data_IF_349048007616
#
_entry.id   IF_349048007616
#
_cell.length_a   1.000
_cell.length_b   1.000
_cell.length_c   1.000
_cell.angle_alpha   90.00
_cell.angle_beta   90.00
_cell.angle_gamma   90.00
#
_symmetry.space_group_name_H-M   'P 1'
#
loop_
_entity.id
_entity.type
_entity.pdbx_description
1 polymer ?
#
# COMPACT_ATOMS: atom_id res chain seq x y z
N UNK A 1 -44.65 38.18 -44.59
CA UNK A 1 -44.13 37.10 -44.72
C UNK A 1 -43.44 36.97 -43.49
N UNK A 2 -43.48 35.66 -42.51
CA UNK A 2 -42.99 35.74 -41.21
C UNK A 2 -41.32 34.94 -41.30
N UNK A 3 -40.69 35.18 -41.18
CA UNK A 3 -39.59 34.61 -40.74
C UNK A 3 -39.18 33.89 -39.72
N UNK A 4 -39.10 32.89 -39.39
CA UNK A 4 -38.86 31.98 -37.66
C UNK A 4 -37.58 31.74 -37.55
N UNK A 5 -37.24 32.08 -36.59
CA UNK A 5 -35.43 31.92 -36.22
C UNK A 5 -36.24 30.68 -35.76
N UNK A 6 -34.81 29.58 -36.05
CA UNK A 6 -34.50 28.29 -35.18
C UNK A 6 -33.05 28.44 -34.38
N UNK A 7 -33.95 28.89 -33.09
CA UNK A 7 -32.44 28.94 -31.99
C UNK A 7 -31.81 27.38 -31.91
N UNK A 8 -31.00 27.25 -32.84
CA UNK A 8 -29.70 26.37 -32.18
C UNK A 8 -29.75 26.11 -30.84
N UNK A 9 -29.80 25.16 -29.87
CA UNK A 9 -29.60 24.60 -28.77
C UNK A 9 -28.13 24.30 -28.35
N UNK A 10 -27.14 24.77 -28.46
CA UNK A 10 -25.71 23.90 -28.97
C UNK A 10 -25.27 23.36 -27.27
N UNK A 11 -25.86 22.12 -27.07
CA UNK A 11 -25.81 21.33 -25.77
C UNK A 11 -24.22 20.84 -25.21
N UNK A 12 -23.03 22.11 -24.60
CA UNK A 12 -21.74 21.40 -24.41
C UNK A 12 -21.82 20.00 -23.87
N UNK A 13 -21.33 19.25 -23.69
CA UNK A 13 -21.22 18.20 -22.87
C UNK A 13 -19.74 17.77 -22.30
N UNK A 14 -20.09 18.88 -21.21
CA UNK A 14 -18.83 18.76 -20.77
C UNK A 14 -18.92 17.25 -19.98
N UNK A 15 -17.74 16.20 -20.66
CA UNK A 15 -16.78 14.81 -20.11
C UNK A 15 -16.28 15.36 -18.65
N UNK A 16 -16.68 15.15 -17.58
CA UNK A 16 -16.40 15.22 -16.57
C UNK A 16 -15.36 13.72 -16.41
N UNK A 17 -14.26 13.59 -16.70
CA UNK A 17 -13.36 12.51 -16.84
C UNK A 17 -12.81 12.52 -14.75
N UNK A 18 -14.01 11.96 -14.49
CA UNK A 18 -13.11 10.99 -12.87
C UNK A 18 -11.99 11.21 -12.96
N UNK A 19 -11.06 11.61 -12.43
CA UNK A 19 -9.39 11.52 -12.80
C UNK A 19 -9.48 10.83 -11.20
N UNK A 20 -9.80 9.43 -10.88
CA UNK A 20 -9.51 8.65 -9.91
C UNK A 20 -8.02 8.96 -9.27
N UNK A 21 -8.13 9.34 -8.10
CA UNK A 21 -6.99 9.83 -7.82
C UNK A 21 -6.79 8.44 -7.07
N UNK A 22 -5.36 7.97 -7.74
CA UNK A 22 -4.44 6.93 -7.46
C UNK A 22 -4.15 6.35 -6.00
N UNK A 23 -4.91 5.01 -5.03
CA UNK A 23 -4.85 5.24 -3.58
C UNK A 23 -3.18 5.52 -3.01
N UNK A 24 -3.15 6.14 -2.40
CA UNK A 24 -1.72 5.80 -1.65
C UNK A 24 -1.10 5.04 -0.92
N UNK A 25 -2.29 4.30 -0.80
CA UNK A 25 -2.54 2.91 0.00
C UNK A 25 -2.59 1.75 -0.75
N UNK A 26 -1.88 0.38 -1.31
CA UNK A 26 -2.19 -0.63 -1.72
C UNK A 26 -2.83 -1.66 -0.70
N UNK A 27 -4.00 -1.52 -0.97
CA UNK A 27 -5.17 -2.66 -0.07
C UNK A 27 -5.32 -4.03 -0.72
N UNK A 28 -4.89 -5.20 0.00
CA UNK A 28 -5.19 -6.40 -0.31
C UNK A 28 -5.51 -7.38 0.68
N UNK A 29 -6.88 -8.06 0.80
CA UNK A 29 -7.81 -9.16 1.67
C UNK A 29 -7.77 -10.17 1.30
N UNK A 30 -7.01 -11.36 2.16
CA UNK A 30 -7.78 -12.85 2.14
C UNK A 30 -8.75 -13.37 2.76
N UNK A 31 -9.18 -14.11 2.61
CA UNK A 31 -10.36 -14.44 3.71
C UNK A 31 -9.68 -15.60 5.00
N UNK A 32 -8.55 -15.38 4.96
CA UNK A 32 -7.79 -16.59 5.59
C UNK A 32 -7.24 -15.54 6.84
N UNK A 33 -7.28 -16.25 7.90
CA UNK A 33 -6.25 -15.68 9.46
C UNK A 33 -5.04 -15.27 9.15
N UNK A 34 -4.55 -14.60 9.69
CA UNK A 34 -2.73 -13.77 9.61
C UNK A 34 -2.45 -15.71 9.97
N UNK A 35 -2.61 -16.11 10.69
CA UNK A 35 -1.64 -17.46 10.86
C UNK A 35 -0.96 -17.70 9.98
N UNK A 36 -1.92 -17.93 8.66
CA UNK A 36 -2.02 -19.05 7.38
C UNK A 36 -1.24 -18.54 6.24
N UNK A 37 -1.39 -16.93 6.19
CA UNK A 37 -1.04 -16.09 5.39
C UNK A 37 0.73 -15.30 5.46
N UNK A 38 0.76 -14.80 6.94
CA UNK A 38 1.94 -14.36 7.17
C UNK A 38 3.16 -14.85 7.30
N UNK A 39 3.90 -16.10 7.19
CA UNK A 39 4.63 -17.11 6.58
C UNK A 39 4.82 -16.86 4.74
N UNK A 40 3.47 -17.37 4.49
CA UNK A 40 4.06 -17.12 3.16
C UNK A 40 3.70 -15.73 2.04
N UNK A 41 3.55 -14.73 2.53
CA UNK A 41 3.72 -13.66 2.65
C UNK A 41 5.28 -13.12 2.66
N UNK A 42 5.70 -13.74 3.57
CA UNK A 42 7.22 -13.50 3.96
C UNK A 42 8.10 -13.71 2.94
N UNK A 43 7.60 -15.17 2.86
CA UNK A 43 8.41 -16.06 1.97
C UNK A 43 8.42 -15.69 0.52
N UNK A 44 7.24 -14.93 0.20
CA UNK A 44 7.23 -14.64 -1.39
C UNK A 44 8.20 -13.19 -1.60
N UNK A 45 7.62 -12.47 -0.46
CA UNK A 45 8.74 -11.75 -0.22
C UNK A 45 10.34 -11.48 -0.54
N UNK A 46 10.78 -12.55 -0.10
CA UNK A 46 11.92 -12.94 0.10
C UNK A 46 12.43 -13.88 -1.47
N UNK A 47 11.22 -14.78 -1.76
CA UNK A 47 11.68 -15.16 -3.06
C UNK A 47 12.14 -14.44 -4.17
N UNK A 48 10.56 -13.00 -4.19
CA UNK A 48 11.03 -11.71 -4.79
C UNK A 48 12.18 -10.52 -4.66
N UNK A 49 13.94 -11.23 -3.41
CA UNK A 49 14.54 -10.35 -3.13
C UNK A 49 14.30 -9.11 -2.48
N UNK A 50 13.21 -9.13 -1.87
CA UNK A 50 12.72 -7.98 -0.83
C UNK A 50 13.00 -8.87 0.87
N UNK A 51 14.35 -8.72 1.08
CA UNK A 51 14.11 -9.23 2.42
C UNK A 51 13.81 -8.87 3.67
N UNK A 52 13.16 -9.29 4.64
CA UNK A 52 12.47 -8.75 5.47
C UNK A 52 13.95 -8.64 6.95
N UNK A 53 14.10 -7.44 6.78
CA UNK A 53 15.08 -6.71 8.29
C UNK A 53 14.71 -6.80 9.17
N UNK A 54 13.00 -6.72 10.03
CA UNK A 54 12.64 -6.54 11.23
C UNK A 54 11.12 -6.68 10.46
N UNK A 55 10.58 -7.35 11.79
CA UNK A 55 8.74 -8.06 12.11
C UNK A 55 8.36 -7.73 13.31
N UNK A 56 7.71 -5.85 13.59
CA UNK A 56 7.81 -5.30 14.80
C UNK A 56 5.95 -6.31 14.76
N UNK A 57 5.67 -6.88 15.95
CA UNK A 57 4.43 -6.94 16.61
C UNK A 57 3.84 -6.15 17.24
N UNK A 58 3.10 -4.81 16.36
CA UNK A 58 2.30 -3.54 16.56
C UNK A 58 1.07 -4.36 17.98
N UNK A 59 0.66 -5.15 17.72
CA UNK A 59 -0.63 -5.55 18.12
C UNK A 59 -0.28 -6.12 19.79
N UNK A 60 0.91 -7.02 19.55
CA UNK A 60 1.07 -7.11 21.30
C UNK A 60 1.72 -5.96 21.98
N UNK A 61 2.29 -4.90 21.03
CA UNK A 61 2.89 -4.13 21.53
C UNK A 61 2.16 -3.07 22.38
N UNK A 62 1.09 -2.58 21.76
CA UNK A 62 -0.16 -2.25 21.66
C UNK A 62 -1.09 -2.57 23.02
N UNK A 63 -1.20 -4.05 23.02
CA UNK A 63 -1.79 -4.56 24.40
C UNK A 63 -1.26 -4.53 25.55
N UNK A 64 0.03 -3.97 25.77
CA UNK A 64 0.58 -3.47 26.91
C UNK A 64 0.30 -2.56 27.66
N UNK A 65 -0.61 -1.77 27.00
CA UNK A 65 -1.46 -0.50 27.42
C UNK A 65 -3.08 -0.64 27.48
N UNK A 66 -3.53 -1.35 27.35
CA UNK A 66 -4.87 -1.48 26.86
C UNK A 66 -5.60 -1.25 28.41
N UNK A 67 -5.19 -1.57 29.29
CA UNK A 67 -5.76 -1.15 30.83
C UNK A 67 -5.70 0.23 30.96
N UNK A 68 -4.27 1.10 30.41
CA UNK A 68 -4.02 2.18 30.85
C UNK A 68 -5.03 3.25 29.45
N UNK A 69 -5.69 2.90 28.77
CA UNK A 69 -5.59 3.72 27.29
C UNK A 69 -7.53 3.05 28.03
N UNK A 70 -7.87 1.98 28.17
CA UNK A 70 -9.40 2.01 28.82
C UNK A 70 -10.49 1.51 27.05
N UNK A 71 -11.13 2.19 27.09
CA UNK A 71 -12.66 2.40 25.60
C UNK A 71 -11.55 2.65 24.58
N UNK A 72 -10.30 3.80 24.90
CA UNK A 72 -9.34 4.38 23.81
C UNK A 72 -8.54 3.25 23.10
N UNK A 73 -8.32 1.78 23.60
CA UNK A 73 -7.61 0.58 23.23
C UNK A 73 -8.85 0.06 21.94
N UNK A 74 -7.73 -0.30 21.21
CA UNK A 74 -8.23 -0.89 19.27
C UNK A 74 -10.16 -0.82 19.39
N UNK A 75 -10.04 -0.13 19.42
CA UNK A 75 -11.81 0.68 18.84
C UNK A 75 -12.11 0.05 17.26
N UNK A 76 -11.03 -0.64 16.72
CA UNK A 76 -11.14 -1.64 15.12
C UNK A 76 -11.53 -2.73 15.48
N UNK A 77 -11.26 -3.43 17.08
CA UNK A 77 -11.69 -4.66 17.22
C UNK A 77 -10.36 -5.71 16.08
N UNK A 78 -9.25 -4.96 15.76
CA UNK A 78 -8.09 -5.91 15.08
C UNK A 78 -8.00 -7.06 15.77
N UNK A 79 -7.63 -8.31 15.54
CA UNK A 79 -7.23 -9.62 16.40
C UNK A 79 -5.56 -9.77 15.91
N UNK A 80 -5.07 -8.80 15.51
CA UNK A 80 -3.82 -9.20 15.46
C UNK A 80 -3.55 -7.88 14.13
N UNK A 81 -1.66 -7.10 14.42
CA UNK A 81 -1.23 -6.66 13.70
C UNK A 81 0.07 -6.38 13.86
N UNK A 82 0.50 -6.72 12.65
CA UNK A 82 1.81 -7.54 12.59
C UNK A 82 2.55 -6.41 11.02
N UNK A 83 3.38 -6.35 11.22
CA UNK A 83 4.11 -5.40 10.01
C UNK A 83 5.49 -6.17 9.60
N UNK A 84 5.88 -6.11 8.28
CA UNK A 84 7.54 -6.31 7.79
C UNK A 84 8.33 -5.08 7.35
N UNK A 85 8.96 -4.99 7.44
CA UNK A 85 10.37 -4.16 7.27
C UNK A 85 11.25 -4.73 6.07
N UNK A 86 11.01 -4.29 5.00
CA UNK A 86 12.09 -5.08 4.25
C UNK A 86 12.73 -3.90 2.96
N UNK A 87 13.97 -4.43 2.33
CA UNK A 87 14.69 -4.23 1.80
C UNK A 87 15.37 -4.87 0.38
N UNK A 88 15.54 -4.15 -0.83
CA UNK A 88 15.88 -4.98 -1.67
C UNK A 88 17.32 -4.06 -2.18
N UNK A 89 18.32 -4.55 -1.97
CA UNK A 89 19.88 -3.51 -2.08
C UNK A 89 19.91 -3.09 -3.80
N UNK A 90 19.71 -3.88 -4.71
CA UNK A 90 19.67 -3.83 -6.04
C UNK A 90 18.84 -1.89 -6.48
N UNK A 91 17.39 -2.31 -5.72
CA UNK A 91 16.64 -0.92 -5.81
C UNK A 91 17.05 0.04 -5.26
N UNK A 92 16.86 -0.01 -4.20
CA UNK A 92 18.07 0.92 -2.79
C UNK A 92 18.95 1.46 -4.20
N UNK A 93 19.82 0.68 -4.46
CA UNK A 93 21.38 1.42 -5.26
C UNK A 93 20.68 2.27 -6.37
N UNK A 94 19.89 1.70 -7.27
CA UNK A 94 19.43 2.31 -8.18
C UNK A 94 18.57 3.96 -8.03
N UNK A 95 17.65 3.81 -6.80
CA UNK A 95 17.22 4.78 -5.86
C UNK A 95 18.42 5.59 -6.11
N UNK A 96 19.42 5.59 -5.01
CA UNK A 96 20.35 6.22 -4.24
C UNK A 96 21.22 6.96 -5.75
N UNK A 97 21.40 6.71 -6.90
CA UNK A 97 21.96 6.69 -7.81
C UNK A 97 21.10 8.04 -8.77
N UNK A 98 19.65 7.97 -8.56
CA UNK A 98 18.45 8.36 -9.50
C UNK A 98 18.09 9.74 -8.97
N UNK A 99 17.95 9.20 -7.11
CA UNK A 99 17.70 10.73 -6.17
C UNK A 99 17.64 10.02 -5.27
N UNK A 100 18.87 10.80 -3.93
CA UNK A 100 19.16 10.01 -2.91
C UNK A 100 17.94 10.66 -2.24
N UNK A 101 17.14 11.56 -2.41
CA UNK A 101 16.24 11.72 -1.30
C UNK A 101 15.63 10.96 -1.65
N UNK A 102 15.37 9.76 -2.09
CA UNK A 102 14.14 8.77 -2.22
C UNK A 102 14.83 7.89 -1.39
N UNK A 103 15.65 7.59 -0.94
CA UNK A 103 16.42 7.01 0.14
C UNK A 103 15.15 7.22 1.73
N UNK A 104 14.52 7.99 1.90
CA UNK A 104 13.59 8.01 3.01
C UNK A 104 12.41 7.01 2.63
N UNK A 105 12.23 6.28 1.45
CA UNK A 105 11.25 4.57 1.56
C UNK A 105 11.77 3.61 1.62
N UNK A 106 13.58 4.01 2.11
CA UNK A 106 14.07 2.81 2.45
C UNK A 106 14.79 2.56 3.75
N UNK A 107 14.37 1.74 4.70
CA UNK A 107 13.71 0.50 4.04
C UNK A 107 12.60 0.49 4.28
N UNK A 108 11.56 -0.06 2.77
CA UNK A 108 9.86 -0.43 2.85
C UNK A 108 9.15 -1.22 4.03
N UNK A 109 8.27 -0.91 4.14
CA UNK A 109 7.61 -1.51 4.87
C UNK A 109 6.05 -1.59 4.87
N UNK A 110 5.53 -2.73 4.98
CA UNK A 110 4.01 -3.37 4.88
C UNK A 110 3.40 -3.65 6.11
N UNK A 111 1.83 -3.26 6.26
CA UNK A 111 1.51 -3.96 7.87
C UNK A 111 0.25 -5.00 7.29
N UNK A 112 0.37 -6.13 8.03
CA UNK A 112 -0.81 -7.22 8.04
C UNK A 112 -1.94 -6.30 9.41
N UNK A 113 -2.91 -6.26 8.93
CA UNK A 113 -4.04 -6.51 9.91
C UNK A 113 -5.18 -7.76 9.75
N UNK A 114 -5.54 -8.20 11.37
CA UNK A 114 -6.33 -8.90 11.15
C UNK A 114 -7.71 -8.70 11.61
N UNK A 115 -9.08 -8.85 11.24
CA UNK A 115 -9.96 -8.82 11.74
C UNK A 115 -10.98 -10.09 11.11
N UNK A 116 -12.11 -10.03 12.13
CA UNK A 116 -12.78 -11.32 12.51
C UNK A 116 -12.58 -12.78 11.22
N UNK A 117 -11.07 -13.39 11.25
CA UNK A 117 -10.28 -14.07 10.52
C UNK A 117 -10.43 -13.55 9.27
N UNK A 118 -10.20 -12.78 8.78
CA UNK A 118 -9.65 -11.82 7.44
C UNK A 118 -8.48 -11.07 7.61
N UNK A 119 -7.50 -11.48 6.82
CA UNK A 119 -6.05 -10.65 6.94
C UNK A 119 -6.11 -9.59 5.69
N UNK A 120 -5.36 -8.26 5.82
CA UNK A 120 -5.99 -7.50 5.11
C UNK A 120 -4.06 -7.08 5.05
N UNK A 121 -3.64 -6.81 3.93
CA UNK A 121 -2.22 -6.35 3.45
C UNK A 121 -2.20 -4.46 3.47
N UNK A 122 -1.75 -3.92 4.21
CA UNK A 122 -1.91 -2.04 3.78
C UNK A 122 -0.43 -2.02 3.24
N UNK A 123 0.33 -1.54 2.13
CA UNK A 123 1.52 -1.38 1.64
C UNK A 123 1.18 0.03 1.41
N UNK A 124 2.05 1.31 2.11
CA UNK A 124 1.79 2.54 1.06
C UNK A 124 3.02 2.67 0.04
N UNK A 125 2.56 3.64 -1.16
CA UNK A 125 2.87 3.19 -2.60
C UNK A 125 4.18 4.18 -2.68
N UNK A 126 5.23 3.33 -2.99
CA UNK A 126 6.16 4.82 -3.10
C UNK A 126 6.14 5.69 -4.32
N UNK A 127 5.12 5.00 -5.42
CA UNK A 127 5.16 6.19 -6.87
C UNK A 127 4.19 7.11 -6.24
N UNK A 128 3.09 7.32 -5.28
CA UNK A 128 2.60 8.57 -5.13
C UNK A 128 3.53 9.47 -4.49
N UNK A 129 4.74 9.18 -3.36
CA UNK A 129 5.79 10.24 -2.39
C UNK A 129 6.51 10.39 -3.60
N UNK A 130 6.52 9.80 -5.01
CA UNK A 130 7.97 9.67 -6.01
C UNK A 130 7.33 10.67 -7.05
N UNK A 131 6.27 11.07 -6.86
CA UNK A 131 5.18 11.45 -8.28
C UNK A 131 5.84 12.46 -9.35
N UNK A 132 7.04 13.02 -8.27
CA UNK A 132 8.19 13.98 -9.37
C UNK A 132 9.41 13.57 -9.09
N UNK A 133 9.66 12.55 -8.60
CA UNK A 133 11.14 12.24 -8.70
C UNK A 133 11.47 11.54 -10.36
N UNK A 134 12.54 12.19 -10.55
CA UNK A 134 13.73 11.23 -11.81
C UNK A 134 13.76 9.70 -11.21
N UNK A 135 14.01 9.41 -10.01
CA UNK A 135 13.09 7.86 -9.49
C UNK A 135 12.05 6.94 -9.53
N UNK A 136 10.89 7.72 -9.95
CA UNK A 136 9.74 7.36 -10.02
C UNK A 136 9.43 6.36 -11.01
N UNK A 137 10.62 5.99 -11.88
CA UNK A 137 10.08 5.00 -12.82
C UNK A 137 10.79 3.60 -12.18
N UNK A 138 12.03 3.65 -11.40
CA UNK A 138 12.72 2.81 -10.50
C UNK A 138 11.73 2.00 -9.51
N UNK A 139 11.12 3.37 -9.00
CA UNK A 139 10.00 2.79 -7.58
C UNK A 139 8.86 2.02 -8.18
N UNK A 140 8.33 2.19 -9.46
CA UNK A 140 6.80 2.11 -9.81
C UNK A 140 7.37 0.56 -10.32
N UNK A 141 8.78 -0.05 -10.35
CA UNK A 141 8.62 -1.27 -10.93
C UNK A 141 9.09 -2.48 -9.63
N UNK A 142 9.74 -1.40 -8.99
CA UNK A 142 9.64 -2.03 -7.06
C UNK A 142 8.34 -2.24 -6.72
N UNK A 143 7.43 -0.93 -6.59
CA UNK A 143 6.09 -0.94 -5.81
C UNK A 143 5.11 -2.65 -7.13
N UNK A 144 5.76 -2.76 -8.22
CA UNK A 144 4.73 -3.38 -8.92
C UNK A 144 5.37 -5.04 -8.21
N UNK A 145 6.44 -5.52 -8.06
CA UNK A 145 7.15 -6.50 -7.56
C UNK A 145 6.85 -6.77 -6.17
N UNK A 146 6.69 -5.43 -5.46
CA UNK A 146 5.98 -5.81 -4.38
C UNK A 146 4.77 -6.38 -4.04
N UNK A 147 3.78 -5.66 -5.03
CA UNK A 147 2.39 -5.79 -4.73
C UNK A 147 2.24 -7.22 -5.23
N UNK A 148 2.96 -7.57 -6.53
CA UNK A 148 2.55 -8.89 -7.01
C UNK A 148 3.16 -10.11 -5.78
N UNK A 149 4.48 -10.18 -5.45
CA UNK A 149 4.79 -10.94 -4.08
C UNK A 149 3.91 -10.72 -3.20
N UNK A 150 2.85 -9.54 -2.48
CA UNK A 150 1.58 -9.80 -1.87
C UNK A 150 0.77 -10.61 -1.96
N UNK A 151 0.24 -10.30 -3.02
CA UNK A 151 -0.72 -10.92 -3.45
C UNK A 151 -1.12 -12.47 -3.62
N UNK A 152 0.73 -13.12 -4.09
CA UNK A 152 1.16 -14.36 -4.35
C UNK A 152 0.81 -14.97 -2.85
N UNK A 153 1.63 -14.46 -1.84
CA UNK A 153 1.58 -14.80 -0.29
C UNK A 153 0.14 -14.88 0.17
N UNK A 154 -0.93 -13.99 -0.05
CA UNK A 154 -2.10 -14.31 0.98
C UNK A 154 -3.23 -15.22 0.28
N UNK A 155 -2.93 -16.09 -1.19
CA UNK A 155 -3.32 -16.64 -2.02
C UNK A 155 -3.28 -17.92 -1.26
#
# INVERSE_FOLDING_TARGET
MKGRIRSILLILCLSFSLAHADSSIFIHSSDKPMTEVYDKVYKSLEDARFYVVFEPDIGNNLSKFAERWGDQYNRSNLSAIRSMVFCNGWYANQVSNKDPSMLALCPLHMTLIEKDGKTTALFARPTVIAADSPAKAILSDLESEVIVAIKKGMN
#
